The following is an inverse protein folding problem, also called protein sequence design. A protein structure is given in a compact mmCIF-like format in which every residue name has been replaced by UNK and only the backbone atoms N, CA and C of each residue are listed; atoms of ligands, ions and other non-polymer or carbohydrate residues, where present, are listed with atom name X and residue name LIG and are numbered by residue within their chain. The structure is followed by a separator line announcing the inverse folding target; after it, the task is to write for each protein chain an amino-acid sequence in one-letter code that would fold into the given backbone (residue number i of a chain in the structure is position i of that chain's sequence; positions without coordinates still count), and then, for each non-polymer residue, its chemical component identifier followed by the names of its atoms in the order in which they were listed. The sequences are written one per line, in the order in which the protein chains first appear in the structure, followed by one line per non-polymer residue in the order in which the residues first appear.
data_IF_147705052158
#
_entry.id   IF_147705052158
#
_cell.length_a   1.000
_cell.length_b   1.000
_cell.length_c   1.000
_cell.angle_alpha   90.00
_cell.angle_beta   90.00
_cell.angle_gamma   90.00
#
_symmetry.space_group_name_H-M   'P 1'
#
loop_
_entity.id
_entity.type
_entity.pdbx_description
1 polymer ?
#
# COMPACT_ATOMS: atom_id res chain seq x y z
N UNK A 1 20.57 -4.95 5.39
CA UNK A 1 18.87 -4.77 5.36
C UNK A 1 19.09 -3.44 5.84
N UNK A 2 17.69 -3.15 5.18
CA UNK A 2 17.02 -1.80 5.94
C UNK A 2 16.11 -1.80 6.41
N UNK A 3 15.94 -1.15 7.53
CA UNK A 3 15.06 -1.21 8.62
C UNK A 3 13.88 -0.12 8.29
N UNK A 4 12.57 -0.52 7.54
CA UNK A 4 12.04 0.79 7.14
C UNK A 4 10.49 0.84 9.14
N UNK A 5 10.18 1.76 9.14
CA UNK A 5 9.20 1.70 10.20
C UNK A 5 7.68 2.17 9.51
N UNK A 6 6.86 1.28 9.49
CA UNK A 6 5.29 1.51 9.24
C UNK A 6 4.37 1.50 9.70
N UNK A 7 3.18 2.87 9.77
CA UNK A 7 2.23 2.60 10.54
C UNK A 7 0.94 1.99 9.62
N UNK A 8 -0.04 1.63 10.07
CA UNK A 8 -0.90 1.20 9.25
C UNK A 8 -2.31 1.30 10.73
N UNK A 9 -3.65 2.12 9.54
CA UNK A 9 -4.75 2.41 10.63
C UNK A 9 -5.43 1.00 11.21
N UNK A 10 -6.10 0.88 11.66
CA UNK A 10 -6.90 -0.06 12.98
C UNK A 10 -7.28 -0.77 11.83
N UNK A 11 -8.38 -0.50 10.63
CA UNK A 11 -9.14 -1.47 10.12
C UNK A 11 -8.29 -2.21 9.50
N UNK A 12 -6.54 -1.72 8.76
CA UNK A 12 -5.80 -2.32 7.98
C UNK A 12 -5.28 -3.66 9.02
N UNK A 13 -4.94 -3.06 10.02
CA UNK A 13 -4.16 -3.83 11.09
C UNK A 13 -5.03 -4.75 11.64
N UNK A 14 -6.27 -5.13 11.81
CA UNK A 14 -7.22 -6.32 11.91
C UNK A 14 -7.36 -6.97 11.04
N UNK A 15 -7.38 -6.23 9.32
CA UNK A 15 -6.86 -7.04 8.47
C UNK A 15 -5.81 -8.23 8.12
N UNK A 16 -4.64 -7.40 8.76
CA UNK A 16 -3.36 -7.64 8.56
C UNK A 16 -3.34 -9.31 10.01
N UNK A 17 -3.82 -9.09 11.01
CA UNK A 17 -4.05 -9.71 11.89
C UNK A 17 -4.77 -11.11 11.33
N UNK A 18 -5.65 -10.78 10.96
CA UNK A 18 -6.50 -12.19 10.33
C UNK A 18 -5.95 -12.80 9.15
N UNK A 19 -4.89 -12.18 8.35
CA UNK A 19 -4.60 -12.78 7.60
C UNK A 19 -3.09 -14.16 7.96
N UNK A 20 -2.72 -12.93 9.21
CA UNK A 20 -1.33 -13.50 10.07
C UNK A 20 -2.16 -14.94 10.51
N UNK A 21 -2.93 -15.13 11.66
CA UNK A 21 -3.71 -15.98 11.95
C UNK A 21 -4.32 -17.05 10.57
N UNK A 22 -4.51 -16.75 9.80
CA UNK A 22 -4.84 -17.93 8.72
C UNK A 22 -3.44 -18.58 8.16
N UNK A 23 -2.66 -18.03 7.99
CA UNK A 23 -1.38 -18.04 7.33
C UNK A 23 -0.32 -18.85 8.42
N UNK A 24 -0.63 -18.98 9.39
CA UNK A 24 0.05 -19.14 10.08
C UNK A 24 1.17 -18.44 10.45
N UNK A 25 1.41 -17.26 10.39
CA UNK A 25 2.65 -16.18 9.78
C UNK A 25 2.82 -15.11 11.06
N UNK A 26 3.57 -14.48 11.75
CA UNK A 26 3.53 -13.45 12.14
C UNK A 26 3.40 -12.47 11.44
N UNK A 27 2.51 -11.21 11.31
CA UNK A 27 2.41 -9.83 10.83
C UNK A 27 3.31 -9.33 9.76
N UNK A 28 4.99 -9.22 10.52
CA UNK A 28 6.15 -9.04 9.62
C UNK A 28 6.53 -9.89 8.77
N UNK A 29 5.75 -11.42 8.72
CA UNK A 29 6.27 -12.48 7.66
C UNK A 29 5.24 -12.20 6.76
N UNK A 30 4.16 -11.67 6.77
CA UNK A 30 3.07 -11.50 6.18
C UNK A 30 3.30 -10.60 5.23
N UNK A 31 3.73 -9.00 5.86
CA UNK A 31 4.36 -7.50 5.24
C UNK A 31 5.07 -7.93 4.21
N UNK A 32 6.09 -8.88 4.62
CA UNK A 32 7.63 -9.26 3.94
C UNK A 32 7.28 -10.11 2.58
N UNK A 33 6.12 -11.11 2.79
CA UNK A 33 5.65 -11.94 1.86
C UNK A 33 5.12 -11.29 0.84
N UNK A 34 3.85 -10.01 1.27
CA UNK A 34 3.27 -9.50 0.25
C UNK A 34 3.92 -8.43 -0.08
N UNK A 35 5.13 -7.97 0.48
CA UNK A 35 6.04 -6.57 -0.29
C UNK A 35 7.03 -7.43 -1.63
N UNK A 36 7.21 -8.58 -0.91
CA UNK A 36 8.26 -9.46 -1.76
C UNK A 36 7.18 -9.79 -3.42
N UNK A 37 6.35 -10.56 -3.57
CA UNK A 37 5.56 -11.10 -4.28
C UNK A 37 5.17 -9.37 -4.96
N UNK A 38 4.35 -8.48 -4.39
CA UNK A 38 4.16 -7.46 -4.67
C UNK A 38 5.50 -6.60 -5.90
N UNK A 39 6.61 -6.14 -5.17
CA UNK A 39 7.84 -6.08 -6.24
C UNK A 39 8.35 -6.94 -7.18
N UNK A 40 8.14 -8.64 -7.04
CA UNK A 40 8.90 -8.70 -8.10
C UNK A 40 8.00 -9.80 -8.95
N UNK A 41 6.19 -9.30 -8.99
CA UNK A 41 5.52 -9.72 -9.89
C UNK A 41 5.88 -9.11 -11.43
N UNK A 42 6.57 -9.42 -12.33
CA UNK A 42 6.90 -9.21 -13.52
C UNK A 42 5.22 -9.14 -14.34
N UNK A 43 4.18 -9.54 -14.24
CA UNK A 43 3.17 -9.95 -15.08
C UNK A 43 2.45 -8.73 -14.28
N UNK A 44 2.49 -7.96 -13.18
CA UNK A 44 1.57 -6.69 -12.55
C UNK A 44 2.23 -5.70 -13.34
N UNK A 45 1.01 -4.83 -13.53
CA UNK A 45 1.69 -3.29 -13.93
C UNK A 45 0.97 -2.50 -13.09
N UNK A 46 1.87 -2.17 -12.27
CA UNK A 46 1.51 -0.92 -10.87
C UNK A 46 2.04 0.35 -11.58
N UNK A 47 1.08 0.73 -11.82
CA UNK A 47 0.49 2.38 -12.61
C UNK A 47 0.73 3.47 -11.25
N UNK A 48 2.06 3.74 -10.50
CA UNK A 48 1.80 5.14 -10.02
C UNK A 48 1.82 6.20 -10.53
N UNK A 49 0.93 7.17 -10.21
CA UNK A 49 1.12 8.58 -10.73
C UNK A 49 0.24 9.40 -9.66
N UNK A 50 0.92 10.87 -10.18
CA UNK A 50 0.18 12.46 -9.74
C UNK A 50 -1.29 12.15 -10.22
N UNK A 51 -2.11 12.62 -9.52
CA UNK A 51 -3.72 12.48 -9.61
C UNK A 51 -3.90 13.60 -8.64
N UNK A 52 -4.23 14.47 -9.83
CA UNK A 52 -5.16 16.09 -9.91
C UNK A 52 -5.95 15.96 -8.84
N UNK A 53 -7.15 15.24 -8.88
CA UNK A 53 -8.83 15.05 -8.52
C UNK A 53 -8.60 14.64 -6.58
N UNK A 54 -7.40 13.98 -6.28
CA UNK A 54 -7.01 14.41 -5.15
C UNK A 54 -6.08 15.40 -4.80
N UNK A 55 -6.07 16.49 -5.35
CA UNK A 55 -5.36 17.65 -4.60
C UNK A 55 -6.29 18.03 -3.30
N UNK A 56 -5.44 18.43 -2.48
CA UNK A 56 -5.80 19.02 -0.94
C UNK A 56 -4.50 20.06 -0.53
N UNK A 57 -4.92 20.89 -0.61
CA UNK A 57 -4.05 22.19 -0.15
C UNK A 57 -2.53 22.25 -0.64
N UNK A 58 -3.00 22.25 -2.20
CA UNK A 58 -2.05 22.75 -3.13
C UNK A 58 -0.99 21.17 -3.48
N UNK A 59 -1.55 20.09 -2.54
CA UNK A 59 -0.52 19.01 -2.85
C UNK A 59 -1.37 17.76 -3.41
N UNK A 60 -0.92 17.92 -4.78
CA UNK A 60 -1.47 16.64 -5.59
C UNK A 60 -1.35 15.14 -4.86
N UNK A 61 -2.64 14.62 -5.19
CA UNK A 61 -3.15 13.06 -4.37
C UNK A 61 -2.13 12.23 -5.43
N UNK A 62 -2.33 11.39 -4.76
CA UNK A 62 -1.23 9.82 -5.47
C UNK A 62 -2.61 8.78 -5.80
N UNK A 63 -2.66 8.26 -7.20
CA UNK A 63 -3.33 7.08 -7.35
C UNK A 63 -2.39 5.98 -8.18
N UNK A 64 -2.92 4.92 -7.30
CA UNK A 64 -1.68 3.43 -7.43
C UNK A 64 -3.10 2.64 -7.83
N UNK A 65 -2.80 2.03 -9.04
CA UNK A 65 -3.00 0.81 -10.03
C UNK A 65 -2.53 -0.38 -9.68
N UNK A 66 -2.99 -1.36 -9.18
CA UNK A 66 -2.55 -2.40 -9.49
C UNK A 66 -3.50 -3.31 -10.16
N UNK A 67 -2.62 -4.05 -11.09
CA UNK A 67 -3.57 -4.90 -11.76
C UNK A 67 -2.83 -6.25 -11.32
N UNK A 68 -3.24 -6.92 -10.77
CA UNK A 68 -3.35 -8.08 -9.89
C UNK A 68 -4.17 -9.07 -10.49
N UNK A 69 -3.77 -10.64 -10.72
CA UNK A 69 -4.57 -11.32 -12.44
C UNK A 69 -6.22 -11.59 -12.02
N UNK A 70 -7.05 -10.80 -10.82
CA UNK A 70 -8.44 -11.12 -10.67
C UNK A 70 -9.13 -10.04 -9.93
N UNK A 71 -8.85 -8.64 -9.68
CA UNK A 71 -9.74 -7.70 -9.45
C UNK A 71 -8.55 -6.26 -9.33
N UNK A 72 -8.91 -5.53 -10.60
CA UNK A 72 -8.34 -3.99 -10.45
C UNK A 72 -8.84 -3.08 -9.69
N UNK A 73 -8.31 -2.52 -8.62
CA UNK A 73 -8.91 -2.05 -7.54
C UNK A 73 -8.13 -0.30 -7.68
N UNK A 74 -8.11 0.70 -7.20
CA UNK A 74 -7.59 2.07 -7.51
C UNK A 74 -7.70 2.03 -6.25
N UNK A 75 -6.76 2.29 -5.64
CA UNK A 75 -6.10 2.96 -4.55
C UNK A 75 -5.85 4.44 -4.50
N UNK A 76 -6.98 5.52 -4.53
CA UNK A 76 -6.44 6.56 -4.02
C UNK A 76 -6.28 7.64 -3.23
N UNK A 77 -5.78 7.79 -2.62
CA UNK A 77 -4.57 8.59 -1.64
C UNK A 77 -5.00 10.07 -1.63
N UNK A 78 -5.74 10.63 -1.44
CA UNK A 78 -5.67 11.87 -1.27
C UNK A 78 -4.22 12.76 -0.74
N UNK A 79 -3.80 14.42 -0.69
CA UNK A 79 -2.81 15.34 -0.71
C UNK A 79 -2.66 15.31 0.62
N UNK A 80 -3.19 15.34 1.43
CA UNK A 80 -3.32 14.77 3.02
C UNK A 80 -2.25 13.83 3.41
N UNK A 81 -3.17 12.29 2.68
CA UNK A 81 -2.18 11.11 2.55
C UNK A 81 -0.71 11.63 2.42
N UNK A 82 -0.92 11.88 1.05
CA UNK A 82 0.81 11.98 0.54
C UNK A 82 1.68 13.34 1.48
N UNK A 83 0.90 14.24 1.96
CA UNK A 83 1.96 14.97 3.08
C UNK A 83 2.49 13.94 4.17
N UNK A 84 1.45 13.32 4.67
CA UNK A 84 1.46 12.27 5.81
C UNK A 84 2.78 11.35 5.86
N UNK A 85 2.99 11.20 4.35
CA UNK A 85 3.96 9.92 3.94
C UNK A 85 5.18 10.62 3.64
N UNK A 86 5.65 11.72 3.01
CA UNK A 86 6.50 12.82 2.67
C UNK A 86 7.59 13.00 4.23
N UNK A 87 6.90 13.09 5.49
CA UNK A 87 6.82 13.90 6.20
C UNK A 87 7.83 12.95 7.21
N UNK A 88 7.04 11.51 7.30
CA UNK A 88 7.34 10.73 7.74
C UNK A 88 9.11 9.84 7.33
#
# INVERSE_FOLDING_TARGET
MIDVEVTFDEPTMEKLKEIADESGLRIEGVIEVVIHEFCNDVGGRVYTGRWSKGEKDGVKGFRYVVQWPYRPGFLEATGDLVKKWRSA
#
